data_IF_502415495876
#
_entry.id   IF_502415495876
#
_cell.length_a   1.000
_cell.length_b   1.000
_cell.length_c   1.000
_cell.angle_alpha   90.00
_cell.angle_beta   90.00
_cell.angle_gamma   90.00
#
_symmetry.space_group_name_H-M   'P 1'
#
loop_
_entity.id
_entity.type
_entity.pdbx_description
1 polymer ?
#
# COMPACT_ATOMS: atom_id res chain seq x y z
N UNK A 1 -1.57 -29.82 10.49
CA UNK A 1 0.03 -28.91 9.66
C UNK A 1 -0.20 -29.94 8.25
N UNK A 2 -0.43 -31.39 7.83
CA UNK A 2 -0.57 -31.97 6.68
C UNK A 2 -1.36 -31.03 5.56
N UNK A 3 -2.39 -30.88 6.21
CA UNK A 3 -2.96 -30.37 5.24
C UNK A 3 -2.44 -28.97 4.80
N UNK A 4 -2.04 -28.26 5.56
CA UNK A 4 -1.47 -26.81 5.14
C UNK A 4 -0.23 -27.22 4.05
N UNK A 5 0.32 -27.86 4.50
CA UNK A 5 1.37 -28.33 3.28
C UNK A 5 1.12 -29.07 1.92
N UNK A 6 -0.32 -29.80 1.96
CA UNK A 6 -0.98 -30.27 1.01
C UNK A 6 -1.43 -29.01 -0.15
N UNK A 7 -2.16 -27.97 0.29
CA UNK A 7 -2.79 -26.81 0.00
C UNK A 7 -1.43 -26.49 -0.66
N UNK A 8 -0.86 -25.88 0.17
CA UNK A 8 0.73 -25.16 -0.59
C UNK A 8 1.09 -26.22 -1.69
N UNK A 9 1.09 -27.39 -2.17
CA UNK A 9 1.66 -28.47 -2.92
C UNK A 9 0.54 -28.24 -4.12
N UNK A 10 -0.57 -28.50 -4.00
CA UNK A 10 -2.14 -28.07 -4.84
C UNK A 10 -1.59 -26.61 -5.34
N UNK A 11 -1.23 -25.59 -4.49
CA UNK A 11 -1.55 -23.93 -5.13
C UNK A 11 -0.38 -23.95 -6.03
N UNK A 12 0.97 -25.09 -5.97
CA UNK A 12 2.25 -24.99 -6.95
C UNK A 12 1.83 -26.13 -8.17
N UNK A 13 1.02 -26.79 -8.12
CA UNK A 13 0.45 -27.57 -9.10
C UNK A 13 -0.51 -27.04 -10.25
N UNK A 14 -1.17 -26.00 -10.07
CA UNK A 14 -1.95 -25.25 -10.62
C UNK A 14 -0.80 -24.20 -11.50
N UNK A 15 -0.86 -23.60 -12.79
CA UNK A 15 0.46 -22.98 -13.45
C UNK A 15 -0.46 -21.65 -13.33
N UNK A 16 -1.53 -21.22 -13.37
CA UNK A 16 -2.20 -20.58 -13.12
C UNK A 16 -2.42 -19.78 -11.95
N UNK A 17 -2.41 -20.10 -10.68
CA UNK A 17 -2.20 -19.51 -9.61
C UNK A 17 -0.43 -19.42 -9.01
N UNK A 18 0.39 -20.69 -9.64
CA UNK A 18 1.71 -19.89 -9.48
C UNK A 18 2.23 -18.92 -9.88
N UNK A 19 1.86 -18.43 -11.70
CA UNK A 19 2.02 -17.47 -12.04
C UNK A 19 1.74 -16.32 -11.04
N UNK A 20 0.35 -16.25 -10.52
CA UNK A 20 -0.31 -14.79 -10.33
C UNK A 20 0.55 -14.51 -8.66
N UNK A 21 0.55 -15.95 -7.99
CA UNK A 21 1.73 -15.94 -6.57
C UNK A 21 3.02 -15.16 -6.97
N UNK A 22 3.72 -15.66 -7.86
CA UNK A 22 4.86 -15.29 -8.17
C UNK A 22 5.02 -13.52 -8.93
N UNK A 23 4.11 -13.39 -10.25
CA UNK A 23 3.79 -11.58 -9.99
C UNK A 23 3.22 -11.01 -8.65
N UNK A 24 2.48 -11.63 -7.48
CA UNK A 24 2.68 -10.74 -6.44
C UNK A 24 3.63 -10.41 -5.51
N UNK A 25 4.68 -11.67 -5.58
CA UNK A 25 5.90 -11.49 -4.57
C UNK A 25 6.84 -10.77 -5.45
N UNK A 26 6.71 -10.60 -6.75
CA UNK A 26 7.82 -9.89 -7.82
C UNK A 26 7.21 -8.32 -7.28
N UNK A 27 5.99 -7.57 -7.48
CA UNK A 27 5.62 -6.49 -6.96
C UNK A 27 5.81 -6.12 -6.12
N UNK A 28 5.66 -7.24 -4.94
CA UNK A 28 6.59 -6.84 -3.31
C UNK A 28 7.76 -6.77 -3.15
N UNK A 29 8.43 -7.31 -3.70
CA UNK A 29 9.62 -7.43 -3.79
C UNK A 29 10.17 -5.99 -4.62
N UNK A 30 9.74 -5.68 -5.69
CA UNK A 30 10.25 -3.91 -6.58
C UNK A 30 9.95 -2.68 -5.25
N UNK A 31 8.41 -2.95 -4.80
CA UNK A 31 8.42 -1.92 -3.55
C UNK A 31 9.09 -2.34 -2.38
N UNK A 32 9.88 -3.33 -2.00
CA UNK A 32 10.87 -3.17 -0.71
C UNK A 32 12.08 -2.64 -1.44
N UNK A 33 12.80 -2.89 -2.69
CA UNK A 33 13.44 -2.40 -2.67
C UNK A 33 13.48 -1.03 -3.78
N UNK A 34 12.50 -0.26 -4.15
CA UNK A 34 12.05 1.18 -3.62
C UNK A 34 12.15 1.68 -2.34
N UNK A 35 11.87 1.15 -1.31
CA UNK A 35 11.90 1.39 0.26
C UNK A 35 13.64 1.41 0.57
N UNK A 36 14.18 1.10 -0.31
CA UNK A 36 15.87 1.49 0.51
C UNK A 36 16.23 2.59 -0.70
N UNK A 37 15.49 2.95 -1.75
CA UNK A 37 15.88 4.20 -2.21
C UNK A 37 15.70 5.74 -1.75
N UNK A 38 15.95 6.30 -0.57
CA UNK A 38 16.66 7.53 -0.17
C UNK A 38 16.21 8.56 -1.29
N UNK A 39 15.27 9.66 -0.87
CA UNK A 39 14.94 10.73 -1.91
C UNK A 39 16.36 11.53 -1.70
N UNK A 40 16.50 12.18 -3.28
CA UNK A 40 17.67 13.11 -3.07
C UNK A 40 17.44 14.54 -2.60
N UNK A 41 18.65 14.61 -1.72
CA UNK A 41 18.60 16.11 -1.00
C UNK A 41 18.10 15.79 0.41
N UNK A 42 18.25 14.45 1.00
CA UNK A 42 18.02 13.90 2.55
C UNK A 42 19.49 13.46 2.93
N UNK A 43 19.46 14.83 3.93
CA UNK A 43 20.98 14.75 4.90
C UNK A 43 21.13 13.06 5.57
N UNK A 44 22.27 12.22 5.36
CA UNK A 44 22.25 10.67 6.17
C UNK A 44 21.74 11.21 8.18
N UNK A 45 22.42 12.32 8.13
CA UNK A 45 22.71 12.99 9.55
C UNK A 45 21.04 12.68 10.37
N UNK A 46 19.92 12.99 9.68
CA UNK A 46 19.20 13.15 10.12
C UNK A 46 18.14 12.01 9.81
N UNK A 47 18.80 10.75 9.16
CA UNK A 47 17.71 9.37 9.11
C UNK A 47 17.94 9.07 10.47
N UNK A 48 19.20 9.18 11.04
CA UNK A 48 19.61 7.99 12.60
C UNK A 48 18.37 9.41 13.29
N UNK A 49 18.23 10.40 13.36
CA UNK A 49 17.55 10.96 14.79
C UNK A 49 15.68 10.14 13.94
N UNK A 50 15.52 10.56 13.00
CA UNK A 50 14.32 10.25 12.18
C UNK A 50 13.94 8.76 12.89
N UNK A 51 15.03 7.72 12.92
CA UNK A 51 14.19 6.77 13.09
C UNK A 51 14.52 6.35 14.47
N UNK A 52 14.86 6.81 15.77
CA UNK A 52 14.72 7.26 16.84
C UNK A 52 13.76 7.71 17.15
N UNK A 53 12.88 9.05 16.26
CA UNK A 53 11.94 9.74 16.45
C UNK A 53 10.43 8.85 16.22
N UNK A 54 10.71 7.77 14.90
CA UNK A 54 9.75 7.07 14.56
C UNK A 54 9.72 5.31 15.31
N UNK A 55 10.73 5.24 16.37
CA UNK A 55 10.76 3.81 17.16
C UNK A 55 9.39 4.16 18.38
N UNK A 56 8.47 5.39 18.53
CA UNK A 56 7.86 5.49 19.55
C UNK A 56 6.54 6.21 19.06
N UNK A 57 5.47 6.25 19.40
CA UNK A 57 4.09 6.98 19.53
C UNK A 57 3.33 6.54 18.03
N UNK A 58 2.87 8.03 17.62
CA UNK A 58 2.22 7.90 16.80
C UNK A 58 3.26 7.82 15.11
N UNK A 59 4.47 8.31 15.38
CA UNK A 59 5.26 8.18 14.30
C UNK A 59 5.61 6.77 14.00
N UNK A 60 5.69 5.56 14.82
CA UNK A 60 5.97 4.43 14.97
C UNK A 60 4.79 3.90 13.95
N UNK A 61 3.60 4.19 14.23
CA UNK A 61 2.21 3.60 13.86
C UNK A 61 2.21 3.75 12.15
N UNK A 62 3.35 4.65 11.83
CA UNK A 62 3.23 5.63 10.46
C UNK A 62 4.32 5.09 9.57
N UNK A 63 5.35 5.08 10.59
CA UNK A 63 6.52 3.50 9.76
C UNK A 63 6.11 2.55 9.71
N UNK A 64 5.16 1.95 10.34
CA UNK A 64 4.73 0.35 9.87
C UNK A 64 4.11 0.28 9.05
N UNK A 65 3.12 0.85 8.90
CA UNK A 65 2.28 1.49 7.19
C UNK A 65 2.65 1.60 5.80
N UNK A 66 4.06 2.53 6.27
CA UNK A 66 4.68 2.79 5.12
C UNK A 66 6.09 1.33 4.92
N UNK A 67 6.05 0.30 5.99
CA UNK A 67 7.05 -0.65 5.74
C UNK A 67 8.47 -0.37 6.28
N UNK A 68 8.79 0.55 6.67
CA UNK A 68 10.28 1.45 6.96
C UNK A 68 9.92 2.09 5.99
N UNK A 69 9.51 2.34 4.78
CA UNK A 69 10.26 3.71 4.28
C UNK A 69 9.82 5.39 4.63
N UNK A 70 9.28 5.20 5.90
CA UNK A 70 9.02 6.82 6.49
C UNK A 70 10.80 6.61 7.59
N UNK A 71 11.08 5.60 7.83
CA UNK A 71 12.36 5.62 8.47
C UNK A 71 13.26 5.58 8.01
N UNK A 72 13.36 5.33 6.44
CA UNK A 72 14.51 5.56 5.48
C UNK A 72 14.17 6.74 4.52
N UNK A 73 13.18 7.71 4.64
CA UNK A 73 13.11 8.69 3.89
C UNK A 73 13.09 8.37 2.49
N UNK A 74 12.54 7.21 2.13
CA UNK A 74 12.18 6.58 0.86
C UNK A 74 11.45 7.70 -0.36
N UNK A 75 11.88 7.41 -1.31
CA UNK A 75 10.65 7.85 -2.47
C UNK A 75 9.71 7.16 -2.36
N UNK A 76 9.15 6.36 -1.53
CA UNK A 76 7.41 5.96 -0.92
C UNK A 76 7.63 5.83 0.15
N UNK A 77 8.02 7.27 1.02
CA UNK A 77 8.04 7.28 2.62
C UNK A 77 6.72 7.13 2.85
N UNK A 78 5.69 7.67 2.24
CA UNK A 78 4.16 7.77 2.71
C UNK A 78 3.61 6.38 2.43
N UNK A 79 4.02 5.31 1.42
CA UNK A 79 3.75 3.84 0.45
C UNK A 79 2.35 4.64 0.30
N UNK A 80 1.16 3.73 0.82
CA UNK A 80 0.17 3.22 -0.19
C UNK A 80 -0.78 4.55 0.83
N UNK A 81 -0.52 5.01 1.72
CA UNK A 81 -1.00 5.97 2.87
C UNK A 81 -2.02 7.06 2.12
N UNK A 82 -1.37 7.61 1.07
CA UNK A 82 -1.43 8.83 0.38
C UNK A 82 -3.14 8.40 -0.39
N UNK A 83 -3.53 7.13 -1.06
CA UNK A 83 -4.49 6.15 -1.71
C UNK A 83 -5.58 5.29 -0.91
N UNK A 84 -5.02 5.26 0.77
CA UNK A 84 -5.81 4.49 1.57
C UNK A 84 -6.83 6.23 1.81
N UNK A 85 -6.08 7.09 2.27
CA UNK A 85 -6.88 8.58 2.81
C UNK A 85 -7.99 9.58 1.32
N UNK A 86 -7.48 9.18 0.26
CA UNK A 86 -7.99 9.52 -1.07
C UNK A 86 -9.53 8.82 -1.14
N UNK A 87 -9.59 7.34 -1.35
CA UNK A 87 -10.14 6.49 -0.86
C UNK A 87 -11.56 7.15 0.13
N UNK A 88 -10.76 7.19 1.29
CA UNK A 88 -11.59 7.41 2.29
C UNK A 88 -12.53 8.76 1.95
N UNK A 89 -11.75 9.96 1.67
CA UNK A 89 -12.51 11.20 1.02
C UNK A 89 -13.25 10.92 0.40
N UNK A 90 -13.07 10.21 -0.82
CA UNK A 90 -14.02 9.95 -2.38
C UNK A 90 -15.02 8.83 -1.55
N UNK A 91 -15.36 8.68 -0.58
CA UNK A 91 -16.12 7.26 0.04
C UNK A 91 -17.08 8.67 1.21
N UNK A 92 -16.55 9.65 1.61
CA UNK A 92 -17.01 10.41 2.55
C UNK A 92 -17.75 11.59 1.94
N UNK A 93 -17.11 11.90 0.31
CA UNK A 93 -18.18 12.97 -0.70
C UNK A 93 -19.30 11.28 -1.20
N UNK A 94 -19.01 10.62 -1.07
CA UNK A 94 -20.17 9.83 -1.60
C UNK A 94 -21.23 9.79 -0.92
N UNK A 95 -21.26 9.99 0.33
CA UNK A 95 -22.34 10.12 1.45
C UNK A 95 -22.46 11.63 1.48
N UNK A 96 -21.37 12.91 1.09
CA UNK A 96 -21.75 14.25 1.79
C UNK A 96 -22.36 14.83 0.22
N UNK A 97 -22.06 14.52 -0.77
CA UNK A 97 -22.19 15.50 -2.19
C UNK A 97 -23.18 14.62 -3.33
N UNK A 98 -24.12 14.97 -3.62
CA UNK A 98 -25.33 14.64 -4.21
C UNK A 98 -25.09 14.21 -5.92
N UNK A 99 -23.86 14.75 -6.14
CA UNK A 99 -22.92 14.21 -7.18
C UNK A 99 -22.27 12.66 -7.46
N UNK A 100 -21.51 13.01 -6.37
CA UNK A 100 -21.21 11.57 -5.79
C UNK A 100 -22.17 10.08 -5.87
N UNK A 101 -22.90 10.24 -4.97
CA UNK A 101 -24.58 9.73 -5.10
C UNK A 101 -25.03 9.45 -5.86
N UNK A 102 -25.14 10.16 -7.05
CA UNK A 102 -25.72 9.79 -8.45
C UNK A 102 -24.53 8.85 -9.05
N UNK A 103 -23.31 9.31 -8.60
CA UNK A 103 -22.56 8.37 -10.01
C UNK A 103 -22.15 6.86 -8.59
N UNK A 104 -22.44 7.01 -7.92
CA UNK A 104 -22.48 5.55 -7.32
C UNK A 104 -24.00 4.84 -7.58
N UNK A 105 -24.90 5.40 -8.29
CA UNK A 105 -26.05 4.98 -8.30
C UNK A 105 -26.01 4.31 -10.19
N UNK A 106 -24.96 4.92 -10.81
CA UNK A 106 -25.18 4.51 -11.83
C UNK A 106 -24.52 3.18 -12.12
N UNK A 107 -24.25 2.25 -11.20
CA UNK A 107 -23.87 0.98 -11.24
C UNK A 107 -22.14 0.82 -11.58
N UNK A 108 -21.40 0.01 -12.36
CA UNK A 108 -20.32 -0.30 -12.65
C UNK A 108 -19.62 0.64 -13.24
N UNK A 109 -20.18 1.51 -14.21
CA UNK A 109 -19.35 2.64 -14.91
C UNK A 109 -19.18 3.86 -13.62
N UNK A 110 -20.25 4.26 -12.94
CA UNK A 110 -19.71 5.20 -12.36
C UNK A 110 -18.87 5.39 -10.67
N UNK A 111 -19.19 3.16 -10.31
CA UNK A 111 -17.93 3.05 -9.43
C UNK A 111 -16.29 3.40 -10.21
N UNK A 112 -16.27 3.01 -11.22
CA UNK A 112 -14.64 2.90 -11.81
C UNK A 112 -14.71 4.51 -11.75
N UNK A 113 -15.23 5.16 -12.30
CA UNK A 113 -15.31 6.89 -12.42
C UNK A 113 -14.99 7.14 -10.74
N UNK A 114 -15.87 6.84 -9.96
CA UNK A 114 -15.25 7.01 -8.67
C UNK A 114 -13.95 6.67 -8.20
N UNK A 115 -13.40 5.27 -8.43
CA UNK A 115 -12.14 4.66 -8.02
C UNK A 115 -10.90 5.60 -9.40
N UNK A 116 -11.54 6.05 -10.47
CA UNK A 116 -10.31 6.81 -11.03
C UNK A 116 -10.11 8.38 -10.43
N UNK A 117 -11.37 9.22 -9.91
CA UNK A 117 -10.97 10.06 -8.76
C UNK A 117 -9.80 10.41 -7.42
#
# INVERSE_FOLDING_TARGET
>A
MRKAIETLKNIWKIEDLRQRILITILFVAIYRFGSYVVLPGINPSMLTQLHQQTSEGLLALLNMFSGGAFSNASIFALGIMPYISASIVIQLLGIAVPYFQKLQREGESGRRKMNQY
#
